data_IF_583218929056
#
_entry.id   IF_583218929056
#
_cell.length_a   1.000
_cell.length_b   1.000
_cell.length_c   1.000
_cell.angle_alpha   90.00
_cell.angle_beta   90.00
_cell.angle_gamma   90.00
#
_symmetry.space_group_name_H-M   'P 1'
#
loop_
_entity.id
_entity.type
_entity.pdbx_description
1 polymer ?
#
# COMPACT_ATOMS: atom_id res chain seq x y z
N UNK A 1 -0.24 43.48 2.22
CA UNK A 1 0.62 43.01 1.14
C UNK A 1 1.43 41.52 2.54
N UNK A 2 0.85 40.59 2.69
CA UNK A 2 1.62 39.54 3.71
C UNK A 2 2.75 39.15 2.34
N UNK A 3 4.08 39.39 3.46
CA UNK A 3 5.27 38.68 2.30
C UNK A 3 5.98 37.63 3.10
N UNK A 4 5.89 36.97 2.64
CA UNK A 4 7.11 35.27 2.48
C UNK A 4 5.73 33.87 2.72
N UNK A 5 5.30 33.93 1.20
CA UNK A 5 4.68 31.84 0.65
C UNK A 5 5.87 31.57 0.01
N UNK A 6 7.12 31.92 0.33
CA UNK A 6 8.04 30.92 -0.98
C UNK A 6 7.53 29.82 -1.22
N UNK A 7 7.21 28.83 -1.99
CA UNK A 7 6.56 28.27 -2.70
C UNK A 7 8.15 27.31 -3.11
N UNK A 8 8.56 26.57 -2.23
CA UNK A 8 9.70 25.59 -2.12
C UNK A 8 9.53 24.80 -2.89
N UNK A 9 8.68 24.76 -4.79
CA UNK A 9 9.40 23.86 -5.86
C UNK A 9 10.42 23.04 -5.17
N UNK A 10 10.30 22.26 -4.99
CA UNK A 10 11.39 20.94 -4.91
C UNK A 10 11.28 20.89 -7.00
N UNK A 11 13.16 20.68 -6.94
CA UNK A 11 13.73 20.33 -8.04
C UNK A 11 12.76 19.19 -8.84
N UNK A 12 12.38 18.98 -9.92
CA UNK A 12 12.11 17.87 -10.68
C UNK A 12 13.43 17.56 -11.49
N UNK A 13 13.28 16.00 -10.94
CA UNK A 13 14.82 15.31 -10.55
C UNK A 13 14.63 15.00 -12.40
N UNK A 14 15.05 14.97 -13.14
CA UNK A 14 15.52 14.03 -14.08
C UNK A 14 15.40 12.55 -14.49
N UNK A 15 14.36 12.18 -14.89
CA UNK A 15 14.76 10.50 -14.35
C UNK A 15 14.96 10.07 -15.51
N UNK A 16 15.69 9.05 -15.24
CA UNK A 16 16.50 7.88 -15.89
C UNK A 16 15.51 7.04 -17.09
N UNK A 17 16.00 6.40 -18.15
CA UNK A 17 15.27 5.89 -18.69
C UNK A 17 15.17 4.71 -18.01
N UNK A 18 15.82 4.05 -17.45
CA UNK A 18 16.45 2.61 -16.27
C UNK A 18 14.68 2.88 -15.42
N UNK A 19 14.37 3.90 -14.74
CA UNK A 19 13.38 4.32 -13.83
C UNK A 19 11.73 4.31 -14.40
N UNK A 20 11.78 4.83 -15.44
CA UNK A 20 10.83 4.72 -16.63
C UNK A 20 10.42 3.51 -16.82
N UNK A 21 10.87 2.25 -17.06
CA UNK A 21 11.00 0.80 -17.83
C UNK A 21 9.95 0.16 -16.14
N UNK A 22 10.16 0.69 -15.23
CA UNK A 22 9.77 0.25 -14.28
C UNK A 22 8.39 1.09 -13.40
N UNK A 23 8.18 1.74 -14.28
CA UNK A 23 6.91 2.70 -13.72
C UNK A 23 6.98 3.90 -12.69
N UNK A 24 8.46 3.84 -12.11
CA UNK A 24 9.35 5.00 -11.08
C UNK A 24 9.02 6.00 -11.56
N UNK A 25 8.05 7.28 -10.74
CA UNK A 25 8.25 8.79 -11.71
C UNK A 25 8.80 9.56 -10.50
N UNK A 26 8.51 11.12 -10.90
CA UNK A 26 8.97 12.05 -10.03
C UNK A 26 8.39 11.64 -8.88
N UNK A 27 7.55 11.34 -8.66
CA UNK A 27 6.61 11.10 -7.47
C UNK A 27 6.94 9.60 -6.78
N UNK A 28 8.11 8.64 -7.22
CA UNK A 28 8.03 7.32 -6.84
C UNK A 28 7.53 6.90 -7.66
N UNK A 29 6.02 6.10 -6.77
CA UNK A 29 5.58 4.65 -7.12
C UNK A 29 4.62 5.41 -7.44
N UNK A 30 4.19 6.61 -7.02
CA UNK A 30 2.36 7.18 -7.36
C UNK A 30 2.93 7.57 -9.43
N UNK A 31 1.93 8.07 -9.93
CA UNK A 31 2.32 8.44 -11.70
C UNK A 31 2.39 10.00 -11.58
N UNK A 32 2.96 9.94 -12.79
CA UNK A 32 3.38 11.48 -12.74
C UNK A 32 2.74 12.30 -12.36
N UNK A 33 1.12 12.06 -13.06
CA UNK A 33 0.01 13.01 -12.57
C UNK A 33 -0.83 12.66 -12.28
N UNK A 34 -1.66 13.73 -11.61
CA UNK A 34 -3.09 13.11 -10.64
C UNK A 34 -3.77 12.23 -11.55
N UNK A 35 -3.99 10.90 -11.00
CA UNK A 35 -4.84 9.95 -11.32
C UNK A 35 -6.25 10.37 -12.33
N UNK A 36 -6.84 9.84 -13.72
CA UNK A 36 -7.92 9.88 -14.08
C UNK A 36 -9.05 10.37 -13.34
N UNK A 37 -9.82 11.31 -13.15
CA UNK A 37 -11.50 11.11 -12.28
C UNK A 37 -12.27 10.67 -13.04
N UNK A 38 -12.32 10.32 -14.22
CA UNK A 38 -13.47 9.67 -15.16
C UNK A 38 -12.62 8.99 -15.87
N UNK A 39 -13.36 7.83 -16.76
CA UNK A 39 -12.82 6.98 -18.00
C UNK A 39 -13.32 7.73 -18.66
N UNK A 40 -13.00 8.04 -19.96
CA UNK A 40 -13.05 8.95 -20.52
C UNK A 40 -13.95 8.84 -21.81
N UNK A 41 -14.16 7.33 -22.07
CA UNK A 41 -14.90 6.94 -23.09
C UNK A 41 -16.42 6.14 -22.18
N UNK A 42 -17.38 6.96 -22.55
CA UNK A 42 -18.58 6.30 -22.48
C UNK A 42 -19.26 5.25 -22.46
N UNK A 43 -18.94 4.54 -22.75
CA UNK A 43 -19.08 3.06 -22.75
C UNK A 43 -18.97 2.35 -20.75
N UNK A 44 -17.87 3.56 -20.35
CA UNK A 44 -17.54 2.76 -19.01
C UNK A 44 -18.57 3.69 -18.24
N UNK A 45 -19.44 3.94 -18.54
CA UNK A 45 -20.29 5.70 -17.50
C UNK A 45 -20.87 4.20 -16.29
N UNK A 46 -21.55 3.24 -16.77
CA UNK A 46 -22.42 2.19 -15.68
C UNK A 46 -21.51 1.91 -14.76
N UNK A 47 -19.81 1.82 -14.47
CA UNK A 47 -18.91 1.50 -13.53
C UNK A 47 -19.06 2.68 -12.60
N UNK A 48 -18.47 3.94 -13.25
CA UNK A 48 -18.58 5.27 -13.22
C UNK A 48 -19.84 6.03 -12.23
N UNK A 49 -20.87 5.70 -12.77
CA UNK A 49 -22.46 6.11 -12.00
C UNK A 49 -22.26 5.01 -10.20
N UNK A 50 -22.32 3.96 -10.57
CA UNK A 50 -21.70 3.15 -9.09
C UNK A 50 -20.67 3.61 -8.06
N UNK A 51 -19.63 4.13 -8.99
CA UNK A 51 -19.08 4.35 -8.11
C UNK A 51 -18.74 5.74 -6.90
N UNK A 52 -19.27 7.01 -7.87
CA UNK A 52 -19.53 7.63 -7.35
C UNK A 52 -20.54 8.05 -6.30
N UNK A 53 -21.38 7.14 -6.26
CA UNK A 53 -22.24 6.82 -5.27
C UNK A 53 -22.35 5.76 -4.45
N UNK A 54 -21.01 5.29 -4.30
CA UNK A 54 -20.59 3.93 -3.39
C UNK A 54 -20.93 3.89 -2.14
N UNK A 55 -20.57 5.48 -1.21
CA UNK A 55 -21.10 5.29 0.07
C UNK A 55 -22.59 5.43 0.42
N UNK A 56 -23.39 6.07 -0.35
CA UNK A 56 -24.72 5.98 -0.17
C UNK A 56 -25.75 4.64 -0.60
N UNK A 57 -24.87 3.86 -1.64
CA UNK A 57 -25.08 2.49 -1.89
C UNK A 57 -24.79 1.53 -0.65
N UNK A 58 -23.66 1.71 -0.32
CA UNK A 58 -23.46 0.81 0.84
C UNK A 58 -24.31 1.30 1.94
N UNK A 59 -24.22 2.72 2.48
CA UNK A 59 -25.59 2.87 3.42
C UNK A 59 -26.69 2.22 3.59
N UNK A 60 -27.36 2.62 2.31
CA UNK A 60 -28.84 2.23 1.97
C UNK A 60 -28.84 0.32 1.80
N UNK A 61 -27.68 -0.18 1.81
CA UNK A 61 -27.70 -1.92 1.56
C UNK A 61 -28.02 -2.35 -0.42
N UNK A 62 -28.11 -1.02 -1.17
CA UNK A 62 -28.53 -1.23 -1.86
C UNK A 62 -27.03 -1.38 -3.21
N UNK A 63 -25.98 -1.68 -2.81
CA UNK A 63 -24.73 -2.16 -3.52
C UNK A 63 -24.63 -3.34 -4.57
N UNK A 64 -25.64 -4.24 -3.94
CA UNK A 64 -25.52 -5.46 -4.32
C UNK A 64 -26.35 -5.50 -5.62
N UNK A 65 -27.53 -5.09 -5.31
CA UNK A 65 -28.70 -4.71 -6.47
C UNK A 65 -28.18 -3.81 -7.62
N UNK A 66 -27.09 -2.62 -7.11
CA UNK A 66 -26.86 -1.80 -8.53
C UNK A 66 -25.84 -2.48 -8.84
N UNK A 67 -24.84 -3.74 -8.46
CA UNK A 67 -24.12 -4.44 -9.57
C UNK A 67 -24.77 -5.21 -10.15
N UNK A 68 -25.49 -6.09 -9.85
CA UNK A 68 -26.42 -6.89 -10.62
C UNK A 68 -27.19 -6.56 -11.64
N UNK A 69 -27.48 -5.15 -11.77
CA UNK A 69 -27.81 -4.59 -12.69
C UNK A 69 -26.80 -4.03 -13.70
N UNK A 70 -25.54 -4.22 -13.71
CA UNK A 70 -24.68 -3.78 -15.02
C UNK A 70 -24.81 -4.74 -15.56
N UNK A 71 -24.51 -4.09 -16.81
CA UNK A 71 -24.08 -4.96 -18.08
C UNK A 71 -22.36 -5.79 -17.64
N UNK A 72 -22.27 -6.42 -18.41
CA UNK A 72 -20.66 -7.28 -18.55
C UNK A 72 -19.67 -6.43 -19.46
N UNK A 73 -19.01 -5.67 -18.99
CA UNK A 73 -18.63 -4.66 -19.44
C UNK A 73 -17.11 -4.99 -20.12
N UNK A 74 -16.91 -4.57 -21.63
CA UNK A 74 -15.62 -5.52 -22.24
C UNK A 74 -14.39 -4.09 -22.21
N UNK A 75 -13.02 -4.87 -21.60
CA UNK A 75 -11.63 -3.80 -21.16
C UNK A 75 -11.02 -4.02 -22.74
N UNK A 76 -11.64 -4.10 -23.73
CA UNK A 76 -11.17 -3.43 -25.24
C UNK A 76 -11.30 -2.24 -25.60
N UNK A 77 -11.76 -1.27 -24.85
CA UNK A 77 -11.77 0.07 -25.41
C UNK A 77 -11.17 0.73 -23.91
N UNK A 78 -10.06 0.45 -23.40
CA UNK A 78 -9.15 0.89 -22.40
C UNK A 78 -7.95 0.88 -23.36
N UNK A 79 -7.36 2.21 -23.70
CA UNK A 79 -6.30 3.23 -24.27
C UNK A 79 -4.96 3.28 -23.70
N UNK A 80 -5.21 3.74 -22.44
CA UNK A 80 -3.81 4.28 -21.59
C UNK A 80 -3.47 3.43 -20.26
N UNK A 81 -2.11 3.66 -20.07
CA UNK A 81 -1.93 2.65 -18.70
C UNK A 81 -3.06 3.22 -17.40
N UNK A 82 -3.34 5.27 -17.55
CA UNK A 82 -4.42 5.59 -16.64
C UNK A 82 -5.53 4.76 -16.82
N UNK A 83 -5.72 4.98 -17.95
CA UNK A 83 -7.50 4.09 -18.10
C UNK A 83 -7.79 2.80 -17.34
N UNK A 84 -6.49 2.01 -17.42
CA UNK A 84 -6.38 0.21 -17.06
C UNK A 84 -6.22 0.76 -15.60
N UNK A 85 -5.36 1.70 -14.90
CA UNK A 85 -5.19 1.46 -13.48
C UNK A 85 -6.59 2.27 -12.45
N UNK A 86 -7.49 2.89 -13.29
CA UNK A 86 -8.56 3.49 -12.87
C UNK A 86 -9.93 2.60 -13.16
N UNK A 87 -9.49 1.74 -14.05
CA UNK A 87 -10.65 0.38 -13.80
C UNK A 87 -10.40 -0.28 -13.07
N UNK A 88 -8.79 -0.42 -12.53
CA UNK A 88 -8.77 -1.23 -11.75
C UNK A 88 -9.08 -1.09 -10.68
N UNK A 89 -9.18 -0.04 -9.99
CA UNK A 89 -9.45 0.79 -8.69
C UNK A 89 -11.03 0.74 -8.70
N UNK A 90 -12.17 0.98 -9.85
CA UNK A 90 -13.21 1.16 -9.41
C UNK A 90 -13.43 -0.39 -9.26
N UNK A 91 -13.15 -1.46 -10.10
CA UNK A 91 -13.81 -2.56 -9.59
C UNK A 91 -13.18 -3.05 -8.81
N UNK A 92 -12.07 -2.99 -8.11
CA UNK A 92 -11.77 -3.35 -6.52
C UNK A 92 -12.50 -2.90 -5.76
N UNK A 93 -12.92 -1.34 -5.76
CA UNK A 93 -13.88 -0.77 -4.64
C UNK A 93 -15.05 -1.42 -4.82
N UNK A 94 -15.97 -1.89 -6.06
CA UNK A 94 -16.75 -2.46 -6.08
C UNK A 94 -16.74 -3.70 -5.74
N UNK A 95 -16.15 -4.86 -5.85
CA UNK A 95 -15.89 -5.99 -5.37
C UNK A 95 -15.65 -5.95 -3.56
N UNK A 96 -14.84 -5.51 -3.21
CA UNK A 96 -15.32 -5.47 -1.96
C UNK A 96 -16.34 -4.51 -1.25
N UNK A 97 -17.28 -3.36 -2.03
CA UNK A 97 -18.18 -3.26 -1.37
C UNK A 97 -19.46 -4.25 -1.78
N UNK A 98 -19.15 -5.39 -2.73
CA UNK A 98 -20.07 -6.05 -2.84
C UNK A 98 -20.08 -7.05 -1.94
N UNK A 99 -18.58 -7.92 -1.51
CA UNK A 99 -19.03 -8.40 -0.47
C UNK A 99 -19.35 -8.07 0.75
N UNK A 100 -18.62 -7.13 0.71
CA UNK A 100 -18.80 -6.80 2.39
C UNK A 100 -20.17 -6.25 3.02
N UNK A 101 -20.12 -5.27 1.97
CA UNK A 101 -21.60 -4.04 1.83
C UNK A 101 -23.24 -4.48 2.15
N UNK A 102 -23.71 -6.25 2.26
CA UNK A 102 -24.48 -6.52 2.84
C UNK A 102 -24.79 -6.86 4.27
N UNK A 103 -25.99 -7.51 4.40
CA UNK A 103 -26.40 -7.93 5.89
C UNK A 103 -24.96 -9.48 6.38
N UNK A 104 -24.51 -9.90 5.24
CA UNK A 104 -23.64 -10.88 5.07
C UNK A 104 -22.59 -11.04 4.31
N UNK A 105 -21.33 -11.44 4.01
CA UNK A 105 -20.78 -11.30 3.23
C UNK A 105 -21.14 -12.18 1.93
N UNK A 106 -21.21 -11.69 1.13
CA UNK A 106 -21.30 -12.10 -0.82
C UNK A 106 -20.21 -13.02 -0.77
N UNK A 107 -20.68 -14.27 -0.77
CA UNK A 107 -19.49 -15.41 -1.20
C UNK A 107 -19.14 -15.88 -3.39
N UNK A 108 -20.08 -15.14 -3.84
CA UNK A 108 -19.66 -15.00 -5.57
C UNK A 108 -19.85 -13.27 -5.93
N UNK A 109 -19.14 -13.69 -6.51
CA UNK A 109 -18.52 -12.08 -7.14
C UNK A 109 -18.94 -12.46 -8.68
N UNK A 110 -20.16 -11.07 -9.29
CA UNK A 110 -21.23 -11.61 -10.10
C UNK A 110 -19.94 -11.30 -11.43
N UNK A 111 -20.35 -11.84 -12.47
CA UNK A 111 -19.55 -11.70 -13.72
C UNK A 111 -19.47 -10.31 -13.90
N UNK A 112 -20.37 -9.62 -14.07
CA UNK A 112 -20.46 -7.68 -14.07
C UNK A 112 -19.17 -7.35 -13.61
N UNK A 113 -18.71 -7.94 -12.45
CA UNK A 113 -16.93 -7.48 -12.28
C UNK A 113 -15.99 -8.43 -12.18
N UNK A 114 -16.25 -9.55 -12.24
CA UNK A 114 -15.09 -10.79 -12.23
C UNK A 114 -14.50 -11.01 -13.40
N UNK A 115 -15.58 -10.71 -14.94
CA UNK A 115 -14.98 -10.70 -15.75
C UNK A 115 -14.16 -9.72 -16.47
N UNK A 116 -14.35 -8.15 -16.22
CA UNK A 116 -13.76 -6.72 -16.45
C UNK A 116 -12.05 -7.46 -15.44
N UNK A 117 -12.48 -7.31 -14.02
CA UNK A 117 -11.67 -7.43 -13.02
C UNK A 117 -10.41 -8.37 -13.44
N UNK A 118 -10.95 -9.53 -13.48
CA UNK A 118 -9.33 -10.55 -14.01
C UNK A 118 -8.76 -9.63 -15.05
N UNK A 119 -9.31 -9.47 -16.63
CA UNK A 119 -8.75 -9.09 -17.39
C UNK A 119 -7.94 -8.07 -17.20
N UNK A 120 -8.23 -6.59 -16.41
CA UNK A 120 -7.68 -5.48 -15.64
C UNK A 120 -6.30 -5.86 -14.95
N UNK A 121 -7.04 -6.78 -13.94
CA UNK A 121 -5.79 -7.72 -13.48
C UNK A 121 -4.33 -8.23 -13.76
N UNK A 122 -5.02 -9.00 -14.90
CA UNK A 122 -3.69 -9.70 -15.86
C UNK A 122 -3.24 -8.55 -16.35
N UNK A 123 -3.65 -7.39 -17.04
CA UNK A 123 -2.76 -6.25 -17.82
C UNK A 123 -2.02 -5.65 -17.07
N UNK A 124 -2.21 -5.46 -15.71
CA UNK A 124 -1.36 -4.59 -14.35
C UNK A 124 -0.88 -5.92 -13.61
N UNK A 125 -0.72 -7.04 -14.06
CA UNK A 125 0.00 -8.19 -12.94
C UNK A 125 -0.52 -7.72 -11.28
N UNK A 126 -1.64 -7.32 -11.40
CA UNK A 126 -2.24 -7.41 -10.06
C UNK A 126 -3.41 -8.51 -9.70
N UNK A 127 -3.42 -9.35 -8.65
CA UNK A 127 -4.41 -10.09 -7.88
C UNK A 127 -5.76 -9.36 -8.14
N UNK A 128 -6.99 -9.66 -8.42
CA UNK A 128 -8.24 -9.06 -8.45
C UNK A 128 -8.55 -9.02 -6.93
N UNK A 129 -8.19 -7.82 -6.08
CA UNK A 129 -8.44 -7.92 -5.09
C UNK A 129 -8.37 -6.03 -4.74
N UNK A 130 -8.71 -5.46 -3.08
CA UNK A 130 -8.60 -4.14 -3.47
C UNK A 130 -7.05 -4.03 -2.71
N UNK A 131 -6.54 -3.81 -3.19
CA UNK A 131 -4.53 -3.77 -3.46
C UNK A 131 -4.16 -2.30 -2.79
N UNK A 132 -3.32 -2.13 -2.11
CA UNK A 132 -2.79 -0.94 -2.18
C UNK A 132 -2.46 0.09 -2.64
N UNK A 133 -2.49 -0.35 -4.19
CA UNK A 133 -2.06 0.20 -5.57
C UNK A 133 -3.63 0.90 -6.01
N UNK A 134 -4.96 0.17 -5.57
CA UNK A 134 -5.89 0.76 -5.71
C UNK A 134 -6.08 1.70 -4.90
N UNK A 135 -6.61 1.28 -3.03
CA UNK A 135 -6.83 2.33 -2.57
C UNK A 135 -5.94 3.39 -2.26
N UNK A 136 -5.01 3.46 -2.80
CA UNK A 136 -3.92 4.93 -2.62
C UNK A 136 -3.31 5.39 -3.80
N UNK A 137 -2.36 4.33 -4.49
CA UNK A 137 -1.28 5.07 -5.59
C UNK A 137 -2.44 5.48 -6.81
N UNK A 138 -3.50 4.81 -6.73
CA UNK A 138 -4.36 5.71 -7.90
C UNK A 138 -5.52 5.63 -7.49
N UNK A 139 -6.05 6.43 -6.31
CA UNK A 139 -7.33 6.74 -5.70
C UNK A 139 -7.27 8.47 -5.04
N UNK A 140 -6.91 9.17 -5.82
CA UNK A 140 -6.45 10.49 -5.07
C UNK A 140 -6.32 11.79 -6.47
N UNK A 141 -7.00 12.82 -6.41
CA UNK A 141 -6.43 13.66 -6.93
C UNK A 141 -6.30 14.87 -6.45
N UNK A 142 -5.11 15.57 -7.10
CA UNK A 142 -4.22 16.57 -6.07
C UNK A 142 -5.06 18.16 -6.98
N UNK A 143 -4.96 19.68 -6.68
CA UNK A 143 -5.46 20.74 -7.18
C UNK A 143 -3.96 21.14 -7.73
N UNK A 144 -2.85 21.10 -7.39
CA UNK A 144 -1.80 21.06 -7.69
C UNK A 144 -0.39 19.70 -7.96
N UNK A 145 0.82 20.00 -8.66
CA UNK A 145 1.59 18.75 -8.48
C UNK A 145 2.07 18.67 -7.77
N UNK A 146 2.34 19.03 -6.31
CA UNK A 146 2.89 18.98 -5.34
C UNK A 146 1.75 17.70 -4.23
N UNK A 147 2.57 16.35 -4.52
CA UNK A 147 1.62 15.29 -4.13
C UNK A 147 1.87 15.21 -2.52
N UNK A 148 2.79 15.97 -2.19
CA UNK A 148 3.42 16.35 -0.91
C UNK A 148 2.99 16.59 0.08
N UNK A 149 1.99 17.54 -0.31
CA UNK A 149 1.04 18.15 0.18
C UNK A 149 -0.53 18.22 1.12
N UNK A 150 -0.67 17.25 1.85
CA UNK A 150 -2.03 16.44 1.97
C UNK A 150 -3.61 17.70 2.23
N UNK A 151 -3.47 18.77 1.98
CA UNK A 151 -4.15 19.51 2.02
C UNK A 151 -5.00 20.50 0.69
N UNK A 152 -3.80 19.86 -0.34
CA UNK A 152 -4.30 19.78 -1.74
C UNK A 152 -4.87 18.54 -2.43
N UNK A 153 -4.55 17.43 -1.76
CA UNK A 153 -5.08 16.25 -2.00
C UNK A 153 -6.32 15.82 -1.49
N UNK A 154 -6.96 14.86 -2.53
CA UNK A 154 -8.54 14.27 -2.23
C UNK A 154 -8.40 13.46 -2.98
N UNK A 155 -9.49 12.18 -2.02
CA UNK A 155 -9.59 10.95 -2.37
C UNK A 155 -10.57 10.93 -3.87
N UNK A 156 -10.78 10.26 -4.78
CA UNK A 156 -11.67 9.89 -5.90
C UNK A 156 -12.93 9.10 -5.47
N UNK A 157 -12.55 8.11 -4.56
CA UNK A 157 -13.75 7.15 -4.38
C UNK A 157 -13.26 6.72 -2.71
N UNK A 158 -14.39 6.50 -2.13
CA UNK A 158 -14.24 6.37 -0.61
C UNK A 158 -15.51 5.18 -0.58
N UNK A 159 -15.58 3.56 0.56
CA UNK A 159 -16.41 3.17 1.01
C UNK A 159 -17.16 3.60 2.32
N UNK A 160 -17.13 4.46 2.80
CA UNK A 160 -17.41 5.15 3.86
C UNK A 160 -18.36 6.82 3.95
N UNK A 161 -17.31 7.46 2.78
CA UNK A 161 -17.46 9.03 2.58
C UNK A 161 -16.76 9.97 3.90
N UNK A 162 -16.12 8.98 4.83
CA UNK A 162 -15.98 9.86 5.89
C UNK A 162 -14.82 10.85 5.80
N UNK A 163 -14.22 11.54 6.44
CA UNK A 163 -13.26 12.29 6.68
C UNK A 163 -11.75 10.73 7.30
N UNK A 164 -12.45 10.15 8.34
CA UNK A 164 -10.92 9.10 8.15
C UNK A 164 -11.00 8.53 7.04
N UNK A 165 -11.65 8.09 6.44
CA UNK A 165 -11.20 7.23 5.04
C UNK A 165 -10.12 7.98 4.45
N UNK A 166 -11.12 9.06 3.74
CA UNK A 166 -10.16 10.29 3.05
C UNK A 166 -8.37 10.18 3.89
N UNK A 167 -8.21 10.45 4.58
CA UNK A 167 -6.79 10.77 5.87
C UNK A 167 -6.45 9.44 5.75
N UNK A 168 -6.77 8.20 5.82
CA UNK A 168 -5.85 7.21 6.11
C UNK A 168 -5.42 6.78 4.78
N UNK A 169 -6.47 7.40 3.68
CA UNK A 169 -6.14 6.79 2.62
C UNK A 169 -4.94 8.00 1.73
N UNK A 170 -5.06 9.25 2.13
CA UNK A 170 -4.00 10.41 1.54
C UNK A 170 -3.13 10.32 2.22
N UNK A 171 -3.06 10.18 3.57
CA UNK A 171 -1.19 10.02 4.07
C UNK A 171 -0.44 9.22 3.16
N UNK A 172 -0.91 7.67 2.73
CA UNK A 172 -0.52 6.90 2.06
C UNK A 172 0.47 7.85 0.85
N UNK A 173 -0.40 7.86 0.19
CA UNK A 173 0.08 9.45 -0.89
C UNK A 173 0.63 9.87 -0.64
N UNK A 174 0.66 10.73 0.25
CA UNK A 174 2.09 12.10 0.70
C UNK A 174 3.37 11.48 0.71
N UNK A 175 3.11 10.50 1.55
CA UNK A 175 4.28 9.58 1.84
C UNK A 175 4.73 8.79 0.69
N UNK A 176 4.40 8.20 -0.20
CA UNK A 176 5.09 8.14 -1.59
C UNK A 176 5.51 9.13 -2.49
N UNK A 177 4.99 10.43 -2.74
CA UNK A 177 5.20 11.08 -3.04
C UNK A 177 6.50 11.87 -2.37
N UNK A 178 6.78 11.83 -1.35
CA UNK A 178 8.00 12.29 -0.39
C UNK A 178 8.73 12.05 -1.38
N UNK A 179 9.14 10.24 -1.51
CA UNK A 179 9.89 9.57 -1.45
C UNK A 179 10.84 9.61 -2.77
N UNK A 180 9.73 10.64 -3.92
CA UNK A 180 9.80 10.92 -5.35
C UNK A 180 11.87 11.22 -5.90
N UNK A 181 12.37 11.75 -4.60
CA UNK A 181 13.83 12.32 -5.03
C UNK A 181 14.69 11.26 -4.33
N UNK A 182 14.52 10.02 -3.39
CA UNK A 182 15.00 9.48 -2.62
C UNK A 182 15.74 8.04 -3.72
N UNK A 183 14.53 8.07 -4.82
CA UNK A 183 14.79 6.59 -5.72
C UNK A 183 16.35 6.96 -6.40
N UNK A 184 16.58 8.10 -7.24
CA UNK A 184 16.89 8.18 -8.04
C UNK A 184 18.45 8.13 -6.78
N UNK A 185 18.44 8.79 -6.17
CA UNK A 185 20.23 9.16 -5.27
C UNK A 185 20.29 7.77 -4.50
N UNK A 186 19.62 6.95 -4.36
CA UNK A 186 19.97 5.64 -4.12
C UNK A 186 20.15 4.82 -4.76
N UNK A 187 19.71 4.77 -6.26
CA UNK A 187 20.34 4.06 -7.00
C UNK A 187 21.46 4.39 -7.92
N UNK A 188 21.59 6.11 -7.75
CA UNK A 188 23.47 6.15 -7.63
C UNK A 188 24.31 6.00 -6.82
N UNK A 189 23.86 5.78 -5.53
CA UNK A 189 24.51 5.27 -4.50
C UNK A 189 24.96 3.54 -4.64
N UNK A 190 23.87 2.77 -5.19
CA UNK A 190 24.19 1.29 -5.37
C UNK A 190 25.08 0.96 -6.39
N UNK A 191 25.23 1.94 -7.38
CA UNK A 191 26.59 2.07 -8.72
C UNK A 191 27.50 2.56 -8.04
N UNK A 192 27.57 3.49 -7.44
CA UNK A 192 28.92 4.13 -6.41
C UNK A 192 29.29 2.71 -5.83
N UNK A 193 28.96 1.73 -5.27
CA UNK A 193 29.23 0.43 -4.13
C UNK A 193 30.26 -0.03 -4.99
N UNK A 194 30.53 -0.08 -6.53
CA UNK A 194 31.36 -0.64 -7.68
C UNK A 194 32.88 0.10 -7.63
N UNK A 195 32.65 1.34 -6.82
CA UNK A 195 33.93 2.28 -7.35
C UNK A 195 34.19 2.48 -5.68
N UNK A 196 33.43 2.38 -5.33
CA UNK A 196 33.76 2.36 -3.56
C UNK A 196 33.16 4.29 -3.26
N UNK A 197 32.65 4.86 -3.91
CA UNK A 197 32.62 6.51 -3.63
C UNK A 197 31.83 7.01 -2.56
N UNK A 198 32.75 6.58 -1.28
CA UNK A 198 32.00 6.79 -0.37
C UNK A 198 31.19 8.31 -0.02
N UNK A 199 31.71 8.99 -0.71
CA UNK A 199 31.20 10.37 -0.49
C UNK A 199 29.48 10.88 -1.39
N UNK A 200 29.69 9.84 -2.01
CA UNK A 200 28.20 9.57 -2.79
C UNK A 200 27.12 8.81 -2.08
N UNK A 201 27.83 7.65 -1.28
CA UNK A 201 26.92 6.46 -0.60
C UNK A 201 26.55 7.30 0.54
N UNK A 202 27.54 8.09 1.24
CA UNK A 202 27.08 8.61 2.59
C UNK A 202 26.08 9.80 2.50
N UNK A 203 26.25 10.53 1.29
CA UNK A 203 25.43 11.99 1.02
C UNK A 203 23.83 11.30 0.78
N UNK A 204 23.64 10.33 0.10
CA UNK A 204 22.55 9.67 -0.32
C UNK A 204 21.90 8.82 1.45
N UNK A 205 22.73 8.12 1.79
CA UNK A 205 22.06 7.55 2.82
C UNK A 205 21.93 8.85 3.96
N UNK A 206 22.32 9.84 4.07
CA UNK A 206 21.64 11.17 5.08
C UNK A 206 20.73 11.77 4.32
N UNK A 207 20.38 11.75 3.24
CA UNK A 207 19.14 12.44 2.22
C UNK A 207 18.27 10.69 3.01
N UNK A 208 18.42 9.60 2.60
CA UNK A 208 17.41 8.55 2.68
C UNK A 208 17.42 8.97 4.18
N UNK A 209 17.90 9.05 5.30
CA UNK A 209 17.50 9.26 6.42
C UNK A 209 16.68 9.92 6.93
N UNK A 210 17.05 11.37 6.21
CA UNK A 210 15.79 12.37 6.49
C UNK A 210 14.34 11.74 5.34
N UNK A 211 14.41 12.09 4.46
CA UNK A 211 13.34 11.29 3.73
C UNK A 211 12.44 10.11 4.64
N UNK A 212 12.95 9.36 5.30
CA UNK A 212 11.77 8.34 6.33
C UNK A 212 11.65 9.08 7.24
N UNK A 213 12.95 10.17 7.78
CA UNK A 213 11.68 11.47 9.33
C UNK A 213 10.97 11.68 8.94
N UNK A 214 10.84 12.39 7.66
CA UNK A 214 9.28 13.12 6.98
C UNK A 214 8.79 12.30 6.74
N UNK A 215 8.68 10.79 5.79
CA UNK A 215 8.03 10.41 6.05
C UNK A 215 7.13 9.57 7.11
N UNK A 216 8.05 9.67 8.16
CA UNK A 216 7.68 9.35 9.70
C UNK A 216 6.82 10.57 10.33
N UNK A 217 6.91 11.98 9.91
CA UNK A 217 5.86 12.90 10.38
C UNK A 217 4.89 12.86 9.83
N UNK A 218 4.61 12.68 8.33
CA UNK A 218 3.59 12.52 7.18
C UNK A 218 2.67 11.07 7.95
N UNK A 219 3.39 10.48 8.51
CA UNK A 219 2.50 8.99 9.12
C UNK A 219 1.53 9.38 10.75
N UNK A 220 2.67 10.63 11.71
CA UNK A 220 1.94 10.99 12.69
C UNK A 220 0.92 11.80 12.43
N UNK A 221 0.52 12.69 11.03
CA UNK A 221 -0.47 13.42 10.89
C UNK A 221 -2.02 13.06 10.79
N UNK A 222 -2.02 11.40 11.27
CA UNK A 222 -3.14 10.12 11.05
C UNK A 222 -3.70 10.51 12.38
N UNK A 223 -3.18 11.06 13.63
CA UNK A 223 -3.63 11.64 14.50
C UNK A 223 -4.93 12.40 14.08
N UNK A 224 -4.35 13.43 13.52
CA UNK A 224 -5.31 14.79 13.19
C UNK A 224 -6.49 14.94 12.59
N UNK A 225 -6.94 13.74 11.14
CA UNK A 225 -8.39 13.22 11.16
C UNK A 225 -8.75 12.51 10.52
N UNK A 226 -8.01 11.54 11.47
CA UNK A 226 -8.37 9.92 10.97
C UNK A 226 -8.61 9.16 12.90
N UNK A 227 -10.29 9.24 13.33
CA UNK A 227 -11.00 8.37 14.24
C UNK A 227 -10.64 7.08 13.99
N UNK A 228 -9.68 6.76 15.34
CA UNK A 228 -10.04 5.04 15.43
C UNK A 228 -10.76 4.45 15.11
N UNK A 229 -12.23 4.53 16.26
CA UNK A 229 -13.35 4.35 16.13
C UNK A 229 -13.54 3.70 14.49
N UNK A 230 -14.20 4.80 14.13
CA UNK A 230 -14.52 4.93 12.58
C UNK A 230 -13.54 3.99 11.62
N UNK A 231 -12.14 4.10 12.14
CA UNK A 231 -10.91 3.45 11.31
C UNK A 231 -11.34 1.78 11.57
N UNK A 232 -11.72 1.28 12.64
CA UNK A 232 -11.49 -0.11 13.09
C UNK A 232 -12.95 -0.46 12.94
N UNK A 233 -14.02 0.15 12.45
CA UNK A 233 -15.65 -0.69 12.97
C UNK A 233 -16.11 -0.11 11.66
N UNK A 234 -15.64 0.15 10.49
CA UNK A 234 -16.61 1.84 9.49
C UNK A 234 -15.78 1.21 8.04
N UNK A 235 -13.79 1.45 8.47
CA UNK A 235 -13.16 1.49 7.05
C UNK A 235 -12.48 0.46 7.37
N UNK A 236 -11.71 -0.52 8.14
CA UNK A 236 -10.77 -1.41 8.25
C UNK A 236 -12.00 -2.63 7.39
N UNK A 237 -13.19 -3.14 7.82
CA UNK A 237 -13.88 -4.14 7.24
C UNK A 237 -13.63 -4.52 5.90
N UNK A 238 -13.87 -2.98 4.87
CA UNK A 238 -13.92 -2.97 3.64
C UNK A 238 -12.22 -3.21 3.01
N UNK A 239 -11.52 -3.07 3.92
CA UNK A 239 -10.04 -3.13 3.57
C UNK A 239 -9.37 -5.02 3.63
N UNK A 240 -10.39 -5.84 4.37
CA UNK A 240 -10.50 -6.86 4.48
C UNK A 240 -10.38 -7.70 3.00
N UNK A 241 -9.57 -8.28 2.82
CA UNK A 241 -9.27 -9.39 1.45
C UNK A 241 -10.39 -10.64 2.06
N UNK A 242 -10.35 -12.03 1.36
CA UNK A 242 -11.21 -12.89 1.72
C UNK A 242 -10.26 -14.38 2.15
N UNK A 243 -8.82 -14.45 2.28
CA UNK A 243 -7.64 -14.77 2.82
C UNK A 243 -8.05 -15.17 4.28
N UNK A 244 -8.18 -16.17 4.81
CA UNK A 244 -8.58 -16.32 6.26
C UNK A 244 -9.60 -15.47 6.91
N UNK A 245 -11.02 -15.45 6.34
CA UNK A 245 -12.03 -14.89 6.49
C UNK A 245 -12.99 -16.31 6.67
N UNK A 246 -12.63 -17.02 7.66
CA UNK A 246 -13.58 -18.45 7.66
C UNK A 246 -15.13 -17.84 8.51
N UNK A 247 -14.31 -17.22 9.49
CA UNK A 247 -15.15 -17.02 10.48
C UNK A 247 -15.78 -15.86 10.41
N UNK A 248 -15.68 -15.13 9.28
CA UNK A 248 -16.42 -13.71 8.70
C UNK A 248 -17.82 -14.17 7.83
N UNK A 249 -17.54 -15.55 7.62
CA UNK A 249 -18.84 -15.75 6.58
C UNK A 249 -18.02 -16.63 4.80
N UNK A 250 -16.72 -16.75 4.95
CA UNK A 250 -16.11 -16.42 3.93
C UNK A 250 -15.19 -17.97 4.33
N UNK A 251 -15.61 -18.51 3.91
CA UNK A 251 -14.90 -20.52 4.45
C UNK A 251 -14.04 -20.69 3.02
N UNK A 252 -14.37 -20.63 2.06
CA UNK A 252 -13.60 -20.91 1.02
C UNK A 252 -13.14 -19.73 -0.19
N UNK A 253 -13.13 -18.40 0.60
CA UNK A 253 -12.80 -17.47 0.30
C UNK A 253 -13.50 -16.76 -0.75
N UNK A 254 -13.80 -16.09 -1.80
CA UNK A 254 -14.98 -15.56 -3.19
C UNK A 254 -15.03 -16.27 -4.65
N UNK A 255 -15.83 -17.00 -4.43
CA UNK A 255 -15.85 -17.33 -5.96
C UNK A 255 -16.02 -16.23 -6.89
N UNK A 256 -15.36 -16.20 -8.10
CA UNK A 256 -15.13 -15.39 -8.85
C UNK A 256 -15.86 -16.13 -10.17
N UNK A 257 -17.44 -15.55 -10.08
CA UNK A 257 -17.89 -15.93 -11.55
C UNK A 257 -17.54 -15.53 -12.75
N UNK A 258 -17.22 -16.21 -13.79
CA UNK A 258 -17.19 -15.45 -14.93
C UNK A 258 -18.84 -15.92 -16.01
N UNK A 259 -19.24 -16.67 -15.32
CA UNK A 259 -20.37 -17.03 -16.30
C UNK A 259 -20.53 -18.28 -17.09
N UNK A 260 -21.69 -18.91 -17.38
CA UNK A 260 -21.75 -20.04 -18.03
C UNK A 260 -21.04 -21.11 -16.76
N UNK A 261 -21.30 -21.16 -16.33
CA UNK A 261 -20.65 -22.22 -14.96
C UNK A 261 -19.51 -22.39 -15.00
N UNK A 262 -18.29 -21.33 -15.65
CA UNK A 262 -16.89 -21.12 -15.34
C UNK A 262 -16.51 -20.02 -14.00
N UNK A 263 -15.29 -20.77 -13.49
CA UNK A 263 -14.84 -19.40 -12.31
C UNK A 263 -14.03 -20.09 -11.49
N UNK A 264 -13.80 -19.62 -10.42
CA UNK A 264 -12.79 -19.86 -9.44
C UNK A 264 -13.06 -19.80 -7.80
N UNK A 265 -12.56 -20.45 -6.84
CA UNK A 265 -12.42 -19.91 -5.21
C UNK A 265 -11.31 -19.30 -5.33
N UNK A 266 -11.25 -18.36 -4.65
CA UNK A 266 -10.09 -17.53 -4.29
C UNK A 266 -9.76 -17.01 -2.72
N UNK A 267 -8.37 -17.06 -2.04
CA UNK A 267 -8.41 -16.58 -1.42
C UNK A 267 -7.20 -15.35 -1.25
N UNK A 268 -7.58 -14.03 -1.30
CA UNK A 268 -6.82 -13.10 -1.63
C UNK A 268 -6.74 -12.10 -0.39
N UNK A 269 -5.51 -11.71 -0.20
CA UNK A 269 -5.19 -10.81 1.15
C UNK A 269 -5.71 -9.49 1.02
N UNK A 270 -6.45 -8.76 1.47
CA UNK A 270 -6.72 -7.44 1.96
C UNK A 270 -5.83 -6.62 1.43
N UNK A 271 -6.31 -5.24 1.07
CA UNK A 271 -4.89 -3.75 1.29
C UNK A 271 -4.25 -4.05 2.47
N UNK A 272 -3.09 -3.62 2.30
CA UNK A 272 -1.90 -3.76 3.70
C UNK A 272 -0.81 -2.83 3.30
N UNK A 273 -0.26 -1.86 4.47
CA UNK A 273 0.89 -1.24 3.97
C UNK A 273 2.08 -1.55 3.51
N UNK A 274 2.41 -3.50 4.01
CA UNK A 274 3.25 -3.92 3.45
C UNK A 274 3.02 -4.17 1.95
N UNK A 275 2.44 -3.59 0.86
CA UNK A 275 2.23 -3.69 -0.53
C UNK A 275 2.55 -2.14 -0.82
N UNK A 276 3.23 -1.23 -0.05
CA UNK A 276 3.66 -0.69 -0.34
C UNK A 276 5.44 -0.73 -0.97
N UNK A 277 5.15 -0.46 -1.98
CA UNK A 277 6.82 -0.44 -2.67
C UNK A 277 7.98 0.49 -2.68
N UNK A 278 7.85 1.39 -1.80
CA UNK A 278 8.26 2.06 -1.12
C UNK A 278 9.17 1.81 0.18
N UNK A 279 8.15 1.36 1.41
CA UNK A 279 8.57 0.51 2.48
C UNK A 279 9.49 -0.83 2.28
N UNK A 280 9.48 -0.89 1.12
CA UNK A 280 9.88 -2.46 0.87
C UNK A 280 11.57 -1.86 -0.07
N UNK A 281 11.39 -1.32 -0.75
CA UNK A 281 12.49 -0.04 -1.24
C UNK A 281 13.45 0.09 -0.35
N UNK A 282 13.27 0.93 0.62
CA UNK A 282 13.92 0.81 1.69
C UNK A 282 14.69 0.08 2.52
N UNK A 283 13.73 -1.53 2.83
CA UNK A 283 14.16 -2.65 3.23
C UNK A 283 15.53 -2.94 2.17
N UNK A 284 15.10 -3.33 0.78
CA UNK A 284 16.11 -3.78 -0.32
C UNK A 284 17.36 -2.96 0.12
N UNK A 285 17.42 -1.12 0.03
CA UNK A 285 18.32 -0.57 -0.39
C UNK A 285 19.32 -0.61 1.18
N UNK A 286 18.32 -0.46 2.48
CA UNK A 286 19.32 -1.20 3.56
C UNK A 286 19.87 -2.47 3.90
N UNK A 287 19.47 -3.71 2.67
CA UNK A 287 19.87 -4.87 3.04
C UNK A 287 19.19 -5.27 4.22
N UNK A 288 18.17 -5.06 4.54
CA UNK A 288 17.15 -5.49 5.45
C UNK A 288 16.63 -7.02 5.26
N UNK A 289 17.16 -8.30 5.84
CA UNK A 289 16.49 -9.20 5.41
C UNK A 289 15.03 -9.88 6.32
N UNK A 290 14.52 -10.07 5.71
CA UNK A 290 13.14 -10.83 6.46
C UNK A 290 12.82 -12.12 6.90
N UNK A 291 13.81 -13.12 7.59
CA UNK A 291 13.91 -14.33 7.80
C UNK A 291 12.51 -14.70 7.70
N UNK A 292 12.73 -16.00 6.93
CA UNK A 292 11.47 -17.04 7.42
C UNK A 292 10.87 -17.63 8.13
N UNK A 293 11.86 -17.61 9.15
CA UNK A 293 11.40 -18.37 10.65
C UNK A 293 10.31 -17.05 11.35
N UNK A 294 9.67 -17.70 12.64
CA UNK A 294 8.74 -16.57 13.35
C UNK A 294 7.62 -16.46 12.87
N UNK A 295 7.09 -14.92 12.89
CA UNK A 295 5.89 -14.69 12.76
C UNK A 295 5.98 -13.81 11.34
N UNK A 296 6.83 -14.35 10.57
CA UNK A 296 7.02 -13.39 8.97
C UNK A 296 6.45 -14.77 8.12
N UNK A 297 5.96 -15.88 8.59
CA UNK A 297 5.54 -17.38 7.66
C UNK A 297 4.67 -17.59 8.39
N UNK A 298 3.51 -17.84 7.66
CA UNK A 298 2.27 -18.99 7.72
C UNK A 298 2.66 -20.15 8.28
N UNK A 299 3.38 -20.73 7.51
CA UNK A 299 4.26 -21.91 7.60
C UNK A 299 5.31 -22.15 7.44
N UNK A 300 6.53 -22.99 8.52
CA UNK A 300 7.64 -23.05 7.86
C UNK A 300 8.26 -23.40 6.74
N UNK A 301 9.26 -22.87 6.05
CA UNK A 301 9.65 -23.30 4.83
C UNK A 301 8.85 -22.41 3.70
N UNK A 302 7.98 -21.39 4.08
CA UNK A 302 7.46 -21.11 2.94
C UNK A 302 8.02 -19.46 3.01
N UNK A 303 7.47 -18.52 1.76
CA UNK A 303 7.82 -17.21 1.78
C UNK A 303 7.75 -16.79 2.49
N UNK A 304 8.45 -15.70 3.37
CA UNK A 304 8.41 -14.45 3.78
C UNK A 304 7.05 -13.45 3.60
N UNK A 305 6.27 -13.29 5.04
CA UNK A 305 4.51 -12.00 4.34
C UNK A 305 5.56 -10.97 3.36
N UNK A 306 6.89 -10.60 3.29
CA UNK A 306 7.66 -9.12 2.46
C UNK A 306 7.33 -10.05 1.06
N UNK A 307 7.59 -11.58 1.30
CA UNK A 307 7.93 -11.59 -0.25
C UNK A 307 6.26 -12.06 -0.60
N UNK A 308 5.24 -12.34 0.05
CA UNK A 308 4.03 -12.46 -0.69
C UNK A 308 3.50 -11.61 -0.94
N UNK A 309 3.39 -10.83 -0.22
CA UNK A 309 3.17 -8.99 -0.28
C UNK A 309 3.51 -8.21 -1.82
N UNK A 310 4.98 -8.42 -1.94
CA UNK A 310 5.71 -8.39 -3.23
C UNK A 310 4.61 -8.27 -4.41
N UNK A 311 3.67 -9.47 -4.88
CA UNK A 311 2.49 -10.16 -5.47
C UNK A 311 1.64 -9.38 -5.67
N UNK A 312 1.10 -8.38 -4.79
CA UNK A 312 0.50 -7.41 -4.78
C UNK A 312 1.01 -6.06 -5.06
N UNK A 313 1.77 -6.09 -5.56
CA UNK A 313 2.24 -4.95 -6.21
C UNK A 313 2.20 -4.54 -7.59
N UNK A 314 2.18 -3.48 -8.42
CA UNK A 314 2.31 -3.68 -9.57
C UNK A 314 3.40 -3.80 -10.40
N UNK A 315 3.31 -5.14 -11.64
CA UNK A 315 4.01 -5.57 -11.64
C UNK A 315 5.35 -4.86 -12.17
N UNK A 316 5.84 -3.81 -12.67
CA UNK A 316 6.98 -2.97 -13.30
C UNK A 316 7.72 -2.64 -11.61
N UNK A 317 6.78 -2.18 -10.17
CA UNK A 317 6.88 -1.94 -9.11
C UNK A 317 8.30 -2.89 -8.52
N UNK A 318 6.91 -4.49 -8.74
CA UNK A 318 7.92 -5.91 -8.19
C UNK A 318 9.34 -5.55 -8.74
N UNK A 319 8.88 -5.80 -9.98
CA UNK A 319 10.51 -5.97 -11.22
C UNK A 319 11.42 -4.72 -10.59
N UNK A 320 11.28 -3.68 -10.47
CA UNK A 320 12.02 -2.26 -9.47
C UNK A 320 12.84 -3.07 -8.49
N UNK A 321 12.03 -3.46 -7.49
CA UNK A 321 12.59 -4.09 -6.09
C UNK A 321 13.48 -5.34 -6.22
N UNK A 322 13.29 -6.03 -7.36
CA UNK A 322 14.03 -7.34 -7.66
C UNK A 322 14.90 -6.67 -8.25
N UNK A 323 15.36 -5.55 -9.30
CA UNK A 323 16.31 -5.02 -9.77
C UNK A 323 17.05 -4.61 -9.17
N UNK A 324 16.54 -3.41 -7.80
CA UNK A 324 16.99 -3.07 -7.28
C UNK A 324 18.29 -3.86 -6.21
N UNK A 325 17.46 -5.24 -5.39
CA UNK A 325 18.35 -5.77 -5.00
C UNK A 325 19.89 -7.00 -5.38
N UNK A 326 19.72 -6.51 -7.05
CA UNK A 326 20.65 -7.28 -7.57
C UNK A 326 21.96 -6.11 -8.39
N UNK A 327 22.10 -4.47 -7.64
CA UNK A 327 22.72 -3.67 -7.94
C UNK A 327 23.84 -3.51 -6.67
N UNK A 328 24.12 -4.29 -6.09
CA UNK A 328 24.82 -4.11 -5.32
C UNK A 328 24.58 -3.96 -3.49
N UNK A 329 25.49 -4.33 -2.78
CA UNK A 329 24.71 -4.16 -1.30
C UNK A 329 25.51 -2.84 -0.52
N UNK A 330 25.04 -1.87 0.16
CA UNK A 330 25.48 -1.12 0.71
C UNK A 330 25.82 -1.39 1.98
N UNK A 331 25.17 -2.39 2.42
CA UNK A 331 25.33 -2.63 3.87
C UNK A 331 26.40 -3.61 3.93
N UNK A 332 26.92 -4.84 3.05
CA UNK A 332 28.21 -5.55 2.83
C UNK A 332 29.37 -4.43 2.69
N UNK A 333 29.48 -3.30 2.07
CA UNK A 333 30.54 -2.37 2.33
C UNK A 333 30.54 -1.87 3.84
N UNK A 334 29.40 -1.34 4.13
CA UNK A 334 29.66 -0.60 5.13
C UNK A 334 29.76 -2.13 6.58
N UNK A 335 29.36 -2.99 6.66
CA UNK A 335 29.81 -3.95 7.17
C UNK A 335 31.33 -4.22 7.67
N UNK A 336 32.33 -4.13 6.38
CA UNK A 336 33.51 -4.37 6.30
C UNK A 336 34.61 -3.75 7.61
N UNK A 337 35.55 -3.75 8.30
CA UNK A 337 36.15 -3.28 9.42
C UNK A 337 36.59 -1.74 8.67
N UNK A 338 36.71 -0.85 9.58
CA UNK A 338 36.93 0.32 8.49
C UNK A 338 38.32 0.52 8.98
N UNK A 339 39.26 0.77 7.74
CA UNK A 339 40.25 1.37 7.90
C UNK A 339 40.41 2.60 7.79
N UNK A 340 39.62 3.23 7.30
CA UNK A 340 39.82 5.11 6.66
C UNK A 340 38.56 5.96 7.77
N UNK A 341 38.65 6.90 7.81
CA UNK A 341 38.08 8.10 8.12
C UNK A 341 36.42 8.15 7.14
N UNK A 342 36.67 7.83 6.20
CA UNK A 342 35.95 7.73 4.28
C UNK A 342 34.93 6.17 5.39
N UNK A 343 35.23 5.14 5.34
CA UNK A 343 34.49 3.92 5.35
C UNK A 343 34.05 4.04 7.45
N UNK A 344 34.39 5.01 8.06
CA UNK A 344 33.95 5.20 9.72
C UNK A 344 32.36 6.09 8.98
N UNK A 345 32.87 7.18 8.36
CA UNK A 345 31.65 8.12 8.05
C UNK A 345 30.41 7.21 7.58
N UNK A 346 30.68 6.39 6.25
CA UNK A 346 30.02 5.29 5.65
C UNK A 346 29.13 4.65 6.91
N UNK A 347 29.99 3.97 7.76
CA UNK A 347 29.34 3.00 8.82
C UNK A 347 28.44 3.91 9.63
N UNK A 348 29.09 5.08 10.11
CA UNK A 348 28.09 5.67 10.63
C UNK A 348 26.54 6.69 9.86
N UNK A 349 26.46 6.71 8.61
CA UNK A 349 25.91 7.42 7.82
C UNK A 349 24.88 6.00 7.56
N UNK A 350 24.86 4.96 7.59
CA UNK A 350 24.13 3.70 7.42
C UNK A 350 23.82 3.06 8.85
N UNK A 351 23.87 2.95 9.60
CA UNK A 351 23.14 3.23 10.90
C UNK A 351 22.29 4.31 11.46
N UNK A 352 22.99 5.17 11.17
CA UNK A 352 21.78 6.59 11.27
C UNK A 352 20.31 6.64 10.32
N UNK A 353 20.86 6.01 8.82
CA UNK A 353 19.87 5.91 8.07
C UNK A 353 18.85 4.52 8.61
N UNK A 354 19.78 3.34 9.18
CA UNK A 354 18.77 2.04 10.03
C UNK A 354 18.34 2.30 11.13
N UNK A 355 18.63 3.52 11.86
CA UNK A 355 17.89 3.64 13.38
C UNK A 355 16.43 4.28 12.35
N UNK A 356 16.98 5.38 11.60
CA UNK A 356 15.57 6.34 11.26
C UNK A 356 14.31 5.01 10.24
N UNK A 357 14.73 4.15 10.11
CA UNK A 357 13.59 3.28 9.50
C UNK A 357 13.09 2.26 10.72
N UNK A 358 13.88 2.07 11.63
CA UNK A 358 13.72 1.42 13.26
C UNK A 358 12.56 2.32 14.12
N UNK A 359 12.98 3.79 13.73
CA UNK A 359 11.78 4.47 14.46
C UNK A 359 10.78 4.75 13.57
N UNK A 360 10.78 4.97 12.30
CA UNK A 360 9.57 4.78 11.64
C UNK A 360 8.48 3.73 12.17
N UNK A 361 9.44 2.36 11.87
CA UNK A 361 8.53 1.10 12.39
C UNK A 361 8.04 1.06 13.70
N UNK A 362 8.57 2.01 14.86
CA UNK A 362 7.61 1.88 15.88
C UNK A 362 6.85 3.09 15.86
N UNK A 363 6.74 4.03 15.19
CA UNK A 363 5.90 4.70 15.12
C UNK A 363 4.67 4.32 14.36
N UNK A 364 4.93 2.88 13.56
CA UNK A 364 3.74 2.48 12.92
C UNK A 364 3.19 1.28 14.00
N UNK A 365 4.10 0.58 14.47
CA UNK A 365 3.08 -0.08 15.99
C UNK A 365 2.12 0.64 17.23
N UNK A 366 2.71 2.16 16.98
CA UNK A 366 1.77 2.68 18.15
C UNK A 366 0.67 3.28 17.23
N UNK A 367 0.90 3.03 16.13
CA UNK A 367 -0.77 3.77 15.33
C UNK A 367 -1.74 2.58 15.19
N UNK A 368 -1.02 0.90 14.92
CA UNK A 368 -1.55 -0.32 14.46
C UNK A 368 -2.07 -0.29 16.46
N UNK A 369 -1.64 0.31 17.31
CA UNK A 369 -1.82 0.03 18.90
C UNK A 369 -2.75 0.43 18.96
N UNK A 370 -3.21 1.87 18.47
CA UNK A 370 -4.38 2.75 18.77
C UNK A 370 -5.47 2.76 17.87
N UNK A 371 -5.17 1.87 16.67
CA UNK A 371 -6.57 1.69 15.56
C UNK A 371 -6.67 0.80 15.67
N UNK A 372 -6.26 -0.47 16.56
CA UNK A 372 -6.75 -1.66 16.00
C UNK A 372 -7.03 -2.62 17.19
N UNK A 373 -5.54 -2.39 18.24
CA UNK A 373 -5.48 -3.30 19.68
C UNK A 373 -6.84 -2.96 20.55
N UNK A 374 -6.61 -1.42 20.57
CA UNK A 374 -7.03 -0.26 21.20
C UNK A 374 -8.92 -0.65 20.95
N UNK A 375 -9.62 -0.44 19.76
CA UNK A 375 -10.66 -0.44 19.65
C UNK A 375 -10.98 -1.83 19.34
N UNK A 376 -10.50 -2.67 19.65
CA UNK A 376 -10.49 -4.17 19.32
C UNK A 376 -11.19 -4.27 20.69
N UNK A 377 -10.56 -4.27 21.43
CA UNK A 377 -10.36 -4.60 23.24
C UNK A 377 -11.33 -3.52 23.82
N UNK A 378 -11.81 -2.48 23.52
CA UNK A 378 -13.14 -1.21 23.86
C UNK A 378 -14.41 -2.52 23.38
N UNK A 379 -14.80 -3.33 22.73
CA UNK A 379 -15.94 -4.24 22.43
C UNK A 379 -17.43 -3.58 21.96
N UNK A 380 -16.97 -2.07 21.95
CA UNK A 380 -18.39 -1.49 21.84
C UNK A 380 -19.04 -2.18 20.40
N UNK A 381 -20.50 -2.70 20.76
CA UNK A 381 -21.35 -3.13 20.31
C UNK A 381 -22.41 -2.32 19.44
N UNK A 382 -22.23 -0.87 19.14
CA UNK A 382 -23.09 0.08 18.29
C UNK A 382 -22.64 0.51 16.88
N UNK A 383 -23.66 -0.34 16.10
CA UNK A 383 -23.04 -0.43 14.60
C UNK A 383 -23.57 -1.11 14.18
N UNK A 384 -23.42 -1.62 12.41
CA UNK A 384 -23.67 -2.81 11.95
C UNK A 384 -22.51 -3.75 12.28
N UNK A 385 -22.92 -4.88 12.34
CA UNK A 385 -22.02 -6.50 12.82
C UNK A 385 -20.67 -5.98 11.61
N UNK A 386 -20.19 -5.63 12.53
CA UNK A 386 -18.39 -5.68 11.56
C UNK A 386 -18.21 -7.13 10.59
N UNK A 387 -18.32 -7.59 9.97
CA UNK A 387 -18.87 -8.70 9.01
C UNK A 387 -16.97 -9.50 8.59
N UNK A 388 -16.36 -8.50 8.47
CA UNK A 388 -14.77 -8.40 8.15
C UNK A 388 -14.00 -8.88 9.99
N UNK A 389 -14.13 -8.40 10.39
CA UNK A 389 -13.18 -7.50 11.99
C UNK A 389 -13.94 -8.56 12.93
N UNK A 390 -15.21 -9.69 12.64
CA UNK A 390 -15.41 -10.73 13.50
C UNK A 390 -14.67 -12.03 13.63
N UNK A 391 -13.89 -12.14 12.37
CA UNK A 391 -12.81 -12.92 12.50
C UNK A 391 -11.45 -12.61 13.74
N UNK A 392 -11.46 -11.25 14.13
CA UNK A 392 -10.86 -10.93 15.32
C UNK A 392 -10.93 -11.30 16.47
N UNK A 393 -12.31 -12.11 16.50
CA UNK A 393 -12.63 -12.12 18.23
C UNK A 393 -12.90 -13.82 19.14
N UNK A 394 -12.21 -14.69 18.13
CA UNK A 394 -12.01 -16.11 19.09
C UNK A 394 -10.72 -15.77 20.36
N UNK A 395 -11.76 -16.10 21.44
CA UNK A 395 -10.91 -16.49 22.67
C UNK A 395 -9.61 -16.81 22.50
N UNK A 396 -9.23 -15.60 22.70
CA UNK A 396 -7.64 -15.96 23.03
C UNK A 396 -6.32 -15.84 21.81
N UNK A 397 -7.12 -15.73 20.85
CA UNK A 397 -6.57 -15.65 19.53
C UNK A 397 -5.67 -14.59 19.42
N UNK A 398 -4.44 -13.85 18.29
CA UNK A 398 -3.84 -13.10 18.53
C UNK A 398 -4.80 -11.85 17.21
N UNK A 399 -4.36 -10.96 17.35
CA UNK A 399 -5.27 -10.02 16.47
C UNK A 399 -4.98 -9.71 14.93
N UNK A 400 -5.15 -10.50 14.23
CA UNK A 400 -4.99 -10.07 12.67
C UNK A 400 -4.70 -8.65 11.81
N UNK A 401 -4.20 -8.50 11.22
CA UNK A 401 -4.04 -7.27 10.16
C UNK A 401 -4.84 -7.92 8.89
N UNK A 402 -5.34 -6.83 7.90
CA UNK A 402 -6.04 -6.83 7.05
C UNK A 402 -5.55 -7.89 5.77
N UNK A 403 -4.22 -7.68 5.98
CA UNK A 403 -3.09 -8.40 4.93
C UNK A 403 -3.30 -10.18 5.61
N UNK A 404 -3.83 -10.67 6.82
CA UNK A 404 -3.61 -11.69 7.45
C UNK A 404 -2.79 -12.45 8.31
N UNK A 405 -1.65 -11.58 8.90
CA UNK A 405 -0.54 -11.69 9.62
C UNK A 405 -1.37 -11.24 11.62
N UNK A 406 -0.75 -12.02 11.90
CA UNK A 406 -0.33 -11.79 13.29
C UNK A 406 0.21 -10.45 13.88
N UNK A 407 -0.72 -9.72 14.16
CA UNK A 407 -0.40 -7.91 13.93
C UNK A 407 0.92 -7.67 14.52
N UNK A 408 0.83 -7.77 15.67
CA UNK A 408 2.02 -7.07 17.03
C UNK A 408 3.33 -7.64 16.77
N UNK A 409 3.01 -9.49 16.65
CA UNK A 409 4.73 -10.10 16.56
C UNK A 409 5.43 -9.81 15.12
N UNK A 410 4.28 -9.85 14.46
CA UNK A 410 4.94 -9.36 12.97
C UNK A 410 6.03 -8.17 13.23
N UNK A 411 4.91 -7.23 13.52
CA UNK A 411 5.45 -5.45 12.88
C UNK A 411 6.45 -5.74 14.32
N UNK A 412 7.05 -6.05 15.21
CA UNK A 412 7.85 -6.32 16.58
C UNK A 412 9.60 -6.99 15.55
N UNK A 413 9.03 -7.87 15.08
CA UNK A 413 10.12 -8.81 13.96
C UNK A 413 10.58 -8.02 13.29
N UNK A 414 9.55 -7.41 12.49
CA UNK A 414 9.86 -6.42 11.46
C UNK A 414 10.89 -5.44 11.61
N UNK A 415 10.85 -4.72 12.69
CA UNK A 415 11.59 -3.92 13.60
C UNK A 415 12.67 -4.33 13.82
N UNK A 416 12.90 -5.55 14.71
CA UNK A 416 14.07 -5.94 15.07
C UNK A 416 14.97 -6.35 14.51
N UNK A 417 14.65 -7.03 12.92
CA UNK A 417 15.52 -7.51 11.61
C UNK A 417 15.93 -6.16 11.18
N UNK A 418 15.08 -4.79 11.32
CA UNK A 418 15.91 -3.18 10.80
C UNK A 418 16.88 -3.22 11.62
N UNK A 419 16.56 -3.33 12.88
CA UNK A 419 17.30 -2.76 14.17
C UNK A 419 19.09 -3.45 13.89
N UNK A 420 18.61 -4.82 13.77
CA UNK A 420 20.04 -5.96 13.49
C UNK A 420 21.16 -5.52 11.83
N UNK A 421 20.03 -5.09 11.32
CA UNK A 421 20.75 -4.65 9.75
C UNK A 421 21.72 -3.67 10.24
N UNK A 422 21.15 -2.80 10.89
CA UNK A 422 21.96 -1.48 11.43
C UNK A 422 23.30 -1.67 12.34
N UNK A 423 22.85 -2.92 13.10
CA UNK A 423 24.18 -3.36 13.72
C UNK A 423 25.70 -4.01 13.26
N UNK A 424 25.62 -3.79 11.84
CA UNK A 424 26.72 -4.50 10.89
C UNK A 424 27.11 -4.95 11.28
N UNK A 425 26.99 -5.95 12.34
CA UNK A 425 27.20 -7.72 12.35
C UNK A 425 27.48 -8.78 11.92
#
# INVERSE_FOLDING_TARGET
>A
MSPHAVTYQLPRIKLTAELKEFAVTSNAFLPEHSPLKQLPDSYYEPWELIIQHLPALIRYFDIRRAVDTLPVLSTERLRSEAEWRRAYSILAFLTHAYVWGGEKPAQVLPPQITVPFLAVSKHLELPPVLSYAAANLWNFSCSGDDFTDLEHLDTLHTFTGTESEKWFLLISVAMEARAGTIIPKMMEALEAVKTRDYDVIISALEQLKSCIDSVGVLLERMYEKCDPMTFYYKIRPFLAGSKNMEAAGLPKGVFYNEGDGKGEWRHLRGGSNGQSSLIQFFDVVLGVEHITSGNNTEKAGERSYHDIVKDYMPGPHRRFLTHVARKGSIRELASQTPSSPAQERLQAAFTAATEALTVFRNKHIQIVTRYIILPARSGSKDGPQNLASSSSKKNGEELTGTGGTTLVPFLKQSRDETSEAGRLE
#
